data_IF_389210905958
#
_entry.id   IF_389210905958
#
_cell.length_a   1.000
_cell.length_b   1.000
_cell.length_c   1.000
_cell.angle_alpha   90.00
_cell.angle_beta   90.00
_cell.angle_gamma   90.00
#
_symmetry.space_group_name_H-M   'P 1'
#
loop_
_entity.id
_entity.type
_entity.pdbx_description
1 polymer ?
#
# COMPACT_ATOMS: atom_id res chain seq x y z
N UNK A 1 16.25 3.93 21.90
CA UNK A 1 17.05 2.59 21.62
C UNK A 1 17.08 1.14 22.34
N UNK A 2 16.63 1.48 23.70
CA UNK A 2 16.73 0.64 24.63
C UNK A 2 15.46 -0.40 24.01
N UNK A 3 14.36 -0.20 24.15
CA UNK A 3 13.56 -0.42 23.82
C UNK A 3 13.44 -1.76 22.37
N UNK A 4 13.91 -1.24 21.74
CA UNK A 4 14.17 -1.90 20.41
C UNK A 4 15.21 -2.96 20.35
N UNK A 5 16.64 -2.95 21.44
CA UNK A 5 17.22 -3.82 21.45
C UNK A 5 16.59 -5.56 22.27
N UNK A 6 15.54 -4.88 22.97
CA UNK A 6 14.74 -5.98 24.28
C UNK A 6 13.89 -6.50 23.18
N UNK A 7 13.50 -6.06 22.35
CA UNK A 7 12.67 -6.44 20.96
C UNK A 7 13.34 -7.29 20.34
N UNK A 8 15.00 -7.01 19.32
CA UNK A 8 15.79 -7.81 18.87
C UNK A 8 15.81 -9.12 19.56
N UNK A 9 16.10 -8.71 21.42
CA UNK A 9 17.18 -9.76 21.72
C UNK A 9 15.64 -11.21 22.02
N UNK A 10 14.68 -10.88 22.65
CA UNK A 10 13.66 -11.23 22.41
C UNK A 10 12.88 -12.43 21.10
N UNK A 11 13.13 -11.56 20.03
CA UNK A 11 12.83 -12.52 18.65
C UNK A 11 14.01 -13.17 18.11
N UNK A 12 15.19 -12.98 18.29
CA UNK A 12 16.48 -13.43 17.69
C UNK A 12 17.53 -13.67 18.52
N UNK A 13 17.26 -13.83 19.83
CA UNK A 13 18.26 -14.08 20.54
C UNK A 13 19.72 -13.08 20.72
N UNK A 14 20.68 -14.14 21.52
CA UNK A 14 22.38 -13.83 21.22
C UNK A 14 23.16 -13.61 19.89
N UNK A 15 22.17 -14.61 19.00
CA UNK A 15 22.69 -14.68 17.79
C UNK A 15 22.83 -13.25 16.94
N UNK A 16 23.60 -13.22 16.15
CA UNK A 16 23.57 -12.33 15.01
C UNK A 16 22.34 -11.43 14.41
N UNK A 17 21.67 -10.61 14.05
CA UNK A 17 20.79 -9.85 13.70
C UNK A 17 20.72 -10.40 12.04
N UNK A 18 19.35 -11.20 11.80
CA UNK A 18 18.98 -11.12 10.65
C UNK A 18 19.58 -9.83 9.69
N UNK A 19 20.31 -10.07 8.50
CA UNK A 19 20.09 -8.89 7.65
C UNK A 19 19.17 -8.74 6.95
N UNK A 20 18.86 -7.37 7.27
CA UNK A 20 17.43 -6.62 6.95
C UNK A 20 17.72 -6.18 5.33
N UNK A 21 17.15 -6.99 4.51
CA UNK A 21 17.12 -6.67 3.40
C UNK A 21 16.59 -5.60 2.72
N UNK A 22 17.41 -4.36 2.26
CA UNK A 22 16.49 -3.24 1.72
C UNK A 22 15.53 -3.88 0.86
N UNK A 23 14.52 -3.58 1.17
CA UNK A 23 13.44 -3.46 -0.01
C UNK A 23 13.67 -2.53 -0.95
N UNK A 24 13.98 -2.76 -1.69
CA UNK A 24 13.70 -1.37 -2.94
C UNK A 24 12.51 -1.44 -3.17
N UNK A 25 11.26 -0.49 -2.66
CA UNK A 25 10.24 -0.21 -3.55
C UNK A 25 10.31 0.57 -4.80
N UNK A 26 10.09 0.16 -5.71
CA UNK A 26 10.12 1.24 -6.57
C UNK A 26 8.85 2.32 -6.19
N UNK A 27 9.22 3.69 -6.54
CA UNK A 27 8.28 4.78 -6.09
C UNK A 27 7.30 4.44 -7.36
N UNK A 28 5.70 4.48 -6.71
CA UNK A 28 4.56 4.34 -7.41
C UNK A 28 4.81 5.36 -8.33
N UNK A 29 4.34 5.48 -10.25
CA UNK A 29 4.47 6.34 -10.47
C UNK A 29 3.79 7.52 -10.28
N UNK A 30 3.96 8.76 -10.25
CA UNK A 30 3.06 10.06 -9.65
C UNK A 30 2.36 9.72 -10.70
N UNK A 31 1.21 9.95 -10.50
CA UNK A 31 -0.20 10.32 -10.49
C UNK A 31 -0.23 11.80 -10.77
N UNK A 32 -1.53 12.51 -11.54
CA UNK A 32 -1.27 13.57 -11.55
C UNK A 32 -2.70 13.58 -10.86
N UNK A 33 -2.57 15.01 -10.22
CA UNK A 33 -3.84 14.87 -9.02
C UNK A 33 -5.56 15.29 -9.47
N UNK A 34 -5.51 15.66 -10.65
CA UNK A 34 -6.51 16.28 -11.50
C UNK A 34 -7.33 14.88 -12.12
N UNK A 35 -6.60 13.45 -11.76
CA UNK A 35 -6.95 12.61 -12.11
C UNK A 35 -8.26 11.69 -11.23
N UNK A 36 -7.26 12.15 -10.09
CA UNK A 36 -8.18 11.46 -8.72
C UNK A 36 -9.25 12.01 -8.13
N UNK A 37 -9.72 10.68 -7.28
CA UNK A 37 -11.29 11.49 -6.81
C UNK A 37 -12.02 12.20 -7.80
N UNK A 38 -12.24 12.02 -9.08
CA UNK A 38 -12.76 12.91 -9.92
C UNK A 38 -13.87 11.96 -10.40
N UNK A 39 -15.48 12.72 -10.39
CA UNK A 39 -16.36 11.45 -10.67
C UNK A 39 -16.32 11.54 -11.93
N UNK A 40 -16.27 12.80 -12.72
CA UNK A 40 -16.29 12.24 -14.40
C UNK A 40 -14.89 11.04 -15.36
N UNK A 41 -14.31 11.05 -14.33
CA UNK A 41 -13.21 10.28 -15.21
C UNK A 41 -13.23 8.79 -14.42
N UNK A 42 -13.53 8.60 -13.27
CA UNK A 42 -13.92 7.43 -12.48
C UNK A 42 -14.71 6.38 -13.40
N UNK A 43 -14.17 4.95 -12.76
CA UNK A 43 -15.31 4.07 -13.39
C UNK A 43 -15.58 3.33 -11.88
N UNK A 44 -14.54 3.60 -10.95
CA UNK A 44 -15.59 3.08 -9.88
C UNK A 44 -15.75 4.24 -8.67
N UNK A 45 -16.94 4.02 -7.63
CA UNK A 45 -17.30 4.47 -7.11
C UNK A 45 -16.99 3.95 -5.60
N UNK A 46 -16.14 4.17 -4.20
CA UNK A 46 -16.46 3.32 -2.79
C UNK A 46 -17.34 4.57 -2.09
N UNK A 47 -18.23 3.54 -1.23
CA UNK A 47 -18.62 4.21 -0.22
C UNK A 47 -17.84 4.32 1.19
N UNK A 48 -17.14 5.66 1.60
CA UNK A 48 -16.38 5.64 2.96
C UNK A 48 -16.83 6.65 3.68
N UNK A 49 -17.04 5.85 4.75
CA UNK A 49 -17.55 6.72 6.00
C UNK A 49 -18.67 7.46 5.55
N UNK A 50 -19.89 6.66 4.80
CA UNK A 50 -20.73 7.52 4.63
C UNK A 50 -20.24 8.61 2.86
N UNK A 51 -19.36 8.89 2.50
CA UNK A 51 -18.77 9.51 1.70
C UNK A 51 -18.77 8.94 0.05
N UNK A 52 -18.76 8.99 -1.08
CA UNK A 52 -18.20 9.02 -2.01
C UNK A 52 -17.06 8.91 -2.53
N UNK A 53 -16.08 7.80 -3.02
CA UNK A 53 -14.76 8.54 -3.10
C UNK A 53 -14.93 7.61 -5.20
N UNK A 54 -14.49 8.37 -5.53
CA UNK A 54 -14.52 8.23 -7.09
C UNK A 54 -12.42 7.47 -7.69
N UNK A 55 -12.58 6.55 -8.19
CA UNK A 55 -11.44 5.77 -8.12
C UNK A 55 -11.22 4.98 -9.81
N UNK A 56 -10.27 5.20 -9.80
CA UNK A 56 -9.89 4.03 -10.85
C UNK A 56 -9.67 2.79 -11.50
N UNK A 57 -10.31 1.67 -11.35
CA UNK A 57 -10.23 0.26 -11.14
C UNK A 57 -8.95 0.05 -11.89
N UNK A 58 -7.77 0.63 -13.05
CA UNK A 58 -6.36 0.45 -13.42
C UNK A 58 -5.94 0.69 -12.14
N UNK A 59 -5.87 1.40 -11.71
CA UNK A 59 -4.82 2.28 -10.57
C UNK A 59 -4.62 1.41 -9.02
N UNK A 60 -6.20 0.91 -8.78
CA UNK A 60 -6.20 -0.35 -7.84
C UNK A 60 -5.45 -1.59 -8.16
N UNK A 61 -5.58 -2.04 -9.37
CA UNK A 61 -5.43 -3.40 -9.77
C UNK A 61 -3.61 -2.98 -9.89
N UNK A 62 -2.87 -1.80 -10.40
CA UNK A 62 -1.69 -1.27 -9.94
C UNK A 62 -0.64 -1.63 -8.98
N UNK A 63 -1.90 -0.99 -7.98
CA UNK A 63 -1.45 -0.77 -6.64
C UNK A 63 -1.68 -1.83 -5.68
N UNK A 64 -2.22 -2.81 -5.61
CA UNK A 64 -3.03 -3.97 -4.85
C UNK A 64 -3.51 -5.04 -5.75
N UNK A 65 -2.59 -6.56 -5.85
CA UNK A 65 -2.65 -7.51 -6.41
C UNK A 65 -3.95 -8.56 -5.82
N UNK A 66 -4.53 -7.71 -4.27
CA UNK A 66 -6.16 -8.03 -4.55
C UNK A 66 -7.68 -7.57 -5.28
N UNK A 67 -7.12 -6.26 -5.86
CA UNK A 67 -7.97 -6.18 -6.72
C UNK A 67 -8.42 -6.76 -7.96
N UNK A 68 -7.01 -7.31 -7.93
CA UNK A 68 -6.95 -8.15 -9.34
C UNK A 68 -8.18 -9.45 -9.36
N UNK A 69 -8.26 -9.99 -8.10
CA UNK A 69 -9.19 -11.43 -8.00
C UNK A 69 -10.60 -11.12 -8.57
N UNK A 70 -11.09 -9.83 -8.15
CA UNK A 70 -12.65 -9.68 -8.39
C UNK A 70 -13.02 -9.28 -9.54
N UNK A 71 -12.44 -8.75 -10.74
CA UNK A 71 -12.54 -8.61 -12.29
C UNK A 71 -12.67 -9.81 -12.88
N UNK A 72 -13.08 -10.56 -12.91
CA UNK A 72 -13.86 -11.91 -13.29
C UNK A 72 -15.35 -11.88 -13.72
#
# INVERSE_FOLDING_TARGET
NQQLASIFIYCYGNGPSPSISEVKRTPPARLDPHFLNNKGMSDLTFLVEGKPFYAHKFLLVTASNRYDQHST
#
